data_IF_732005352923
#
_entry.id   IF_732005352923
#
_cell.length_a   1.000
_cell.length_b   1.000
_cell.length_c   1.000
_cell.angle_alpha   90.00
_cell.angle_beta   90.00
_cell.angle_gamma   90.00
#
_symmetry.space_group_name_H-M   'P 1'
#
loop_
_entity.id
_entity.type
_entity.pdbx_description
1 polymer ?
#
# COMPACT_ATOMS: atom_id res chain seq x y z
N UNK A 1 -2.34 10.29 0.97
CA UNK A 1 -2.90 9.03 -0.36
C UNK A 1 -1.84 8.19 -0.65
N UNK A 2 -2.07 7.03 0.07
CA UNK A 2 -1.20 5.78 0.06
C UNK A 2 -1.67 4.57 -0.64
N UNK A 3 -1.41 4.27 -1.20
CA UNK A 3 -1.60 2.93 -2.24
C UNK A 3 -0.76 1.45 -1.93
N UNK A 4 -1.40 0.35 -1.58
CA UNK A 4 -1.25 -0.88 -1.33
C UNK A 4 -2.08 -2.00 -2.01
N UNK A 5 -1.46 -3.39 -1.54
CA UNK A 5 -2.19 -4.31 -1.59
C UNK A 5 -2.23 -4.98 -0.61
N UNK A 6 -3.96 -5.23 -0.86
CA UNK A 6 -4.70 -6.06 0.13
C UNK A 6 -4.10 -7.00 0.82
N UNK A 7 -2.85 -7.65 1.31
CA UNK A 7 -2.57 -8.41 1.87
C UNK A 7 -2.05 -8.62 2.96
N UNK A 8 -1.95 -9.56 3.92
CA UNK A 8 -2.17 -9.54 5.62
C UNK A 8 -1.02 -8.05 6.25
N UNK A 9 -0.16 -7.90 6.00
CA UNK A 9 0.83 -6.98 6.84
C UNK A 9 0.97 -5.30 5.84
N UNK A 10 0.64 -5.57 4.64
CA UNK A 10 0.75 -4.74 3.63
C UNK A 10 -0.31 -3.43 3.29
N UNK A 11 -1.62 -4.30 3.35
CA UNK A 11 -2.53 -3.30 3.06
C UNK A 11 -3.14 -2.87 4.14
N UNK A 12 -4.40 -1.90 4.14
CA UNK A 12 -4.78 -0.74 5.36
C UNK A 12 -4.92 -1.12 6.37
N UNK A 13 -4.75 -2.70 6.61
CA UNK A 13 -4.69 -3.05 8.16
C UNK A 13 -3.74 -3.02 8.28
N UNK A 14 -2.97 -2.83 7.97
CA UNK A 14 -0.81 -2.92 8.07
C UNK A 14 -0.60 -1.88 8.18
N UNK A 15 -1.22 -0.88 7.47
CA UNK A 15 -0.73 0.32 7.22
C UNK A 15 -1.31 1.25 7.95
N UNK A 16 -2.43 1.30 8.65
CA UNK A 16 -3.08 2.12 9.63
C UNK A 16 -2.51 1.81 10.87
N UNK A 17 -2.21 1.05 11.44
CA UNK A 17 -1.03 0.63 12.94
C UNK A 17 -0.35 2.61 12.88
N UNK A 18 0.59 2.14 11.80
CA UNK A 18 1.21 3.44 11.97
C UNK A 18 0.88 4.72 12.09
N UNK A 19 -0.36 5.26 11.43
CA UNK A 19 -0.72 6.18 11.95
C UNK A 19 -1.72 6.54 13.23
N UNK A 20 -2.86 5.33 13.70
CA UNK A 20 -3.15 5.11 15.16
C UNK A 20 -2.40 5.22 16.59
N UNK A 21 -1.52 5.17 15.86
CA UNK A 21 -0.46 5.13 16.81
C UNK A 21 0.11 6.94 16.69
N UNK A 22 -0.21 7.62 16.34
CA UNK A 22 -0.08 9.13 16.02
C UNK A 22 -1.36 9.82 16.17
N UNK A 23 -2.43 9.20 16.88
CA UNK A 23 -3.57 9.66 17.48
C UNK A 23 -5.06 10.19 15.92
N UNK A 24 -4.28 9.09 15.29
CA UNK A 24 -5.52 9.31 13.66
C UNK A 24 -6.38 8.40 14.35
N UNK A 25 -7.80 8.43 13.37
CA UNK A 25 -8.21 7.33 13.32
C UNK A 25 -9.37 7.09 12.21
N UNK A 26 -9.35 5.68 12.06
CA UNK A 26 -9.89 4.92 10.90
C UNK A 26 -11.49 5.55 11.29
N UNK A 27 -11.95 5.76 9.70
CA UNK A 27 -13.36 5.42 9.63
C UNK A 27 -13.95 4.34 9.14
N UNK A 28 -15.45 4.19 9.81
CA UNK A 28 -16.32 3.46 9.22
C UNK A 28 -16.24 3.37 7.59
N UNK A 29 -16.25 4.52 6.96
CA UNK A 29 -17.33 4.51 5.82
C UNK A 29 -15.79 3.83 4.71
N UNK A 30 -16.42 2.84 3.82
CA UNK A 30 -15.84 2.02 3.03
C UNK A 30 -16.47 2.53 1.75
N UNK A 31 -15.28 2.86 0.86
CA UNK A 31 -14.98 3.29 -0.34
C UNK A 31 -14.57 2.07 -1.31
N UNK A 32 -15.82 1.19 -2.18
CA UNK A 32 -15.44 0.40 -3.20
C UNK A 32 -15.24 0.69 -4.90
N UNK A 33 -14.18 0.36 -5.03
CA UNK A 33 -14.09 0.61 -6.72
C UNK A 33 -13.54 -0.78 -7.35
N UNK A 34 -15.25 -1.11 -7.61
CA UNK A 34 -15.10 -2.56 -8.20
C UNK A 34 -14.34 -2.63 -9.56
N UNK A 35 -14.75 -1.61 -10.64
CA UNK A 35 -13.67 -1.64 -11.84
C UNK A 35 -12.10 -1.79 -11.57
N UNK A 36 -11.54 -1.02 -10.53
CA UNK A 36 -10.48 -1.01 -10.38
C UNK A 36 -9.70 -2.06 -9.78
N UNK A 37 -11.24 -2.91 -8.59
CA UNK A 37 -10.82 -4.03 -7.72
C UNK A 37 -9.92 -3.02 -6.79
N UNK A 38 -10.04 -2.26 -6.45
CA UNK A 38 -9.62 -1.15 -4.91
C UNK A 38 -10.65 -1.22 -4.04
N UNK A 39 -9.99 -1.50 -2.70
CA UNK A 39 -11.18 -0.50 -1.88
C UNK A 39 -9.78 0.39 -0.72
N UNK A 40 -11.12 1.37 -0.66
CA UNK A 40 -10.25 2.35 0.30
C UNK A 40 -10.84 2.73 1.36
N UNK A 41 -10.06 3.24 2.67
CA UNK A 41 -11.00 3.81 3.62
C UNK A 41 -10.09 5.28 3.92
N UNK A 42 -10.68 5.90 4.96
CA UNK A 42 -9.31 7.47 5.50
C UNK A 42 -9.54 7.29 6.95
N UNK A 43 -8.70 7.92 7.40
CA UNK A 43 -8.37 8.29 9.22
C UNK A 43 -8.76 9.74 8.61
N UNK A 44 -9.91 9.90 10.38
CA UNK A 44 -9.47 11.20 10.34
C UNK A 44 -8.22 11.37 11.52
N UNK A 45 -7.88 12.85 11.15
CA UNK A 45 -6.69 13.33 12.35
C UNK A 45 -7.16 13.55 13.29
N UNK A 46 -5.63 13.54 14.39
CA UNK A 46 -6.29 14.04 15.68
C UNK A 46 -6.21 15.82 15.76
N UNK A 47 -6.57 16.29 16.86
CA UNK A 47 -6.55 17.85 16.52
C UNK A 47 -4.77 18.21 16.87
N UNK A 48 -5.12 19.13 15.70
CA UNK A 48 -3.38 19.68 15.59
C UNK A 48 -2.95 20.62 16.75
N UNK A 49 -2.00 20.65 17.32
CA UNK A 49 -1.43 21.47 18.20
C UNK A 49 -1.52 22.55 17.95
N UNK A 50 -1.72 23.67 19.51
CA UNK A 50 -2.07 25.25 19.37
C UNK A 50 -1.19 25.53 18.34
N UNK A 51 -0.82 26.93 17.42
CA UNK A 51 -0.14 27.55 16.41
C UNK A 51 0.13 26.98 15.20
N UNK A 52 -0.43 24.94 15.37
CA UNK A 52 -0.21 24.59 14.14
C UNK A 52 -1.46 24.53 13.05
N UNK A 53 -1.36 24.48 11.33
CA UNK A 53 -2.63 24.11 10.66
C UNK A 53 -3.01 22.86 11.14
N UNK A 54 -4.48 23.02 10.53
CA UNK A 54 -5.01 21.86 10.77
C UNK A 54 -4.19 20.28 9.89
N UNK A 55 -3.97 18.94 10.62
CA UNK A 55 -4.00 17.70 10.25
C UNK A 55 -4.05 17.15 9.10
N UNK A 56 -3.64 16.49 8.31
CA UNK A 56 -4.45 16.24 6.85
C UNK A 56 -5.22 14.84 7.09
N UNK A 57 -6.26 14.71 6.52
CA UNK A 57 -6.82 13.11 6.30
C UNK A 57 -5.63 12.79 5.75
N UNK A 58 -5.64 10.81 6.03
CA UNK A 58 -4.54 9.67 5.64
C UNK A 58 -6.32 9.53 4.59
N UNK A 59 -5.90 9.43 3.07
CA UNK A 59 -6.41 7.66 2.41
C UNK A 59 -5.47 6.90 2.47
N UNK A 60 -6.52 5.72 2.50
CA UNK A 60 -5.91 4.59 2.36
C UNK A 60 -6.28 3.59 1.36
N UNK A 61 -5.70 3.34 0.35
CA UNK A 61 -6.55 2.56 -0.64
C UNK A 61 -5.81 0.68 -0.63
N UNK A 62 -6.35 0.35 -0.93
CA UNK A 62 -5.22 -1.47 -1.46
C UNK A 62 -6.53 -2.36 -2.10
N UNK A 63 -4.95 -2.48 -3.39
CA UNK A 63 -5.98 -3.62 -4.12
C UNK A 63 -6.09 -5.15 -3.75
N UNK A 64 -7.84 -4.92 -3.80
CA UNK A 64 -8.34 -6.45 -3.70
C UNK A 64 -7.84 -7.78 -3.89
N UNK A 65 -6.82 -8.42 -3.92
CA UNK A 65 -5.94 -9.47 -4.81
C UNK A 65 -6.80 -10.21 -4.93
N UNK A 66 -7.68 -10.56 -3.98
CA UNK A 66 -8.65 -11.98 -4.27
C UNK A 66 -9.53 -12.00 -5.41
N UNK A 67 -9.77 -10.40 -5.71
CA UNK A 67 -10.94 -10.37 -6.77
C UNK A 67 -9.85 -9.75 -8.20
N UNK A 68 -8.48 -10.29 -8.34
CA UNK A 68 -7.73 -10.01 -9.12
C UNK A 68 -7.61 -11.69 -9.74
N UNK A 69 -7.53 -11.57 -10.98
CA UNK A 69 -7.04 -12.70 -11.82
C UNK A 69 -5.88 -13.75 -11.15
N UNK A 70 -5.74 -14.82 -11.66
CA UNK A 70 -4.83 -16.00 -10.81
C UNK A 70 -3.47 -15.32 -11.77
N UNK A 71 -3.45 -14.49 -12.89
CA UNK A 71 -2.10 -14.42 -13.38
C UNK A 71 -1.18 -13.19 -12.55
N UNK A 72 -2.57 -11.86 -12.40
CA UNK A 72 -1.94 -10.99 -11.24
C UNK A 72 -1.79 -11.24 -10.07
N UNK A 73 -2.20 -11.86 -9.43
CA UNK A 73 -2.23 -12.52 -7.87
C UNK A 73 -0.54 -13.44 -8.09
N UNK A 74 -0.80 -14.07 -9.07
CA UNK A 74 1.01 -14.77 -9.23
C UNK A 74 2.28 -13.72 -8.96
N UNK A 75 1.68 -12.63 -10.20
CA UNK A 75 2.87 -11.73 -10.04
C UNK A 75 3.03 -11.21 -8.58
N UNK A 76 1.76 -10.61 -7.84
CA UNK A 76 1.90 -9.90 -6.66
C UNK A 76 2.70 -11.37 -5.84
N UNK A 77 1.84 -11.82 -5.51
CA UNK A 77 2.64 -12.63 -4.68
C UNK A 77 4.31 -13.20 -4.82
N UNK A 78 4.83 -13.42 -5.98
CA UNK A 78 5.64 -13.54 -6.67
C UNK A 78 6.92 -11.94 -6.10
N UNK A 79 6.04 -10.70 -6.32
CA UNK A 79 6.77 -9.89 -5.59
C UNK A 79 6.78 -9.42 -3.96
N UNK A 80 5.84 -9.75 -3.68
CA UNK A 80 5.60 -9.85 -1.58
C UNK A 80 6.42 -10.83 -1.59
N UNK A 81 6.44 -11.81 -1.88
CA UNK A 81 6.50 -13.35 -1.21
C UNK A 81 8.07 -13.03 -0.82
N UNK A 82 9.15 -12.32 -1.96
CA UNK A 82 10.11 -12.03 -1.61
C UNK A 82 10.79 -11.06 -0.57
N UNK A 83 10.10 -10.58 -0.55
CA UNK A 83 9.64 -9.46 0.84
C UNK A 83 10.03 -10.28 2.08
N UNK A 84 9.50 -11.60 2.30
CA UNK A 84 8.56 -12.25 4.05
C UNK A 84 10.38 -13.34 3.90
N UNK A 85 11.39 -13.20 2.43
CA UNK A 85 12.27 -14.30 2.97
C UNK A 85 13.82 -13.27 3.81
N UNK A 86 13.54 -12.01 3.81
CA UNK A 86 14.73 -11.29 4.24
C UNK A 86 15.87 -10.94 3.41
N UNK A 87 15.32 -11.11 2.24
CA UNK A 87 16.13 -10.84 1.03
C UNK A 87 16.20 -9.85 0.64
N UNK A 88 16.23 -8.44 1.11
CA UNK A 88 16.52 -7.31 0.62
C UNK A 88 17.46 -7.17 0.20
N UNK A 89 17.66 -7.34 -1.32
CA UNK A 89 18.45 -7.09 -2.34
C UNK A 89 18.48 -5.94 -2.95
N UNK A 90 19.35 -5.05 -2.14
CA UNK A 90 19.60 -3.57 -2.31
C UNK A 90 19.53 -3.41 -3.71
N UNK A 91 18.61 -2.39 -4.27
CA UNK A 91 18.43 -1.95 -5.60
C UNK A 91 19.15 -0.73 -6.08
N UNK A 92 19.57 -0.61 -7.15
CA UNK A 92 20.24 0.41 -7.77
C UNK A 92 19.83 1.53 -7.34
N UNK A 93 18.90 1.69 -6.88
CA UNK A 93 17.46 2.79 -6.78
C UNK A 93 17.63 3.27 -5.24
N UNK A 94 18.07 2.39 -4.59
CA UNK A 94 18.96 2.69 -2.72
C UNK A 94 19.86 3.60 -2.84
N UNK A 95 20.88 3.03 -3.70
CA UNK A 95 22.41 3.86 -4.15
C UNK A 95 22.21 5.73 -4.25
N UNK A 96 20.92 5.75 -5.14
CA UNK A 96 20.39 7.34 -5.14
C UNK A 96 19.63 7.84 -4.26
N UNK A 97 19.25 7.10 -3.02
CA UNK A 97 18.51 7.55 -2.31
C UNK A 97 17.05 7.50 -1.76
N UNK A 98 16.71 6.33 -3.29
CA UNK A 98 15.14 6.10 -3.15
C UNK A 98 14.92 4.44 -2.47
N UNK A 99 13.79 5.16 -1.81
CA UNK A 99 13.65 3.56 -0.66
C UNK A 99 12.62 2.61 -1.27
N UNK A 100 13.53 2.14 -1.95
CA UNK A 100 12.14 0.73 -2.70
C UNK A 100 12.98 -0.62 -1.84
N UNK A 101 11.91 -0.44 -0.72
CA UNK A 101 11.85 -1.48 0.10
C UNK A 101 10.96 -2.93 -0.70
N UNK A 102 11.23 -3.20 -1.85
CA UNK A 102 10.65 -3.83 -2.65
C UNK A 102 11.94 -4.40 -3.32
N UNK A 103 11.91 -5.95 -3.81
CA UNK A 103 12.28 -6.38 -4.92
C UNK A 103 11.43 -6.02 -5.86
N UNK A 104 11.82 -4.99 -6.90
CA UNK A 104 11.11 -4.73 -7.71
C UNK A 104 10.39 -5.32 -9.12
N UNK A 105 9.31 -5.85 -9.55
CA UNK A 105 9.18 -6.30 -10.97
C UNK A 105 10.26 -6.61 -11.71
N UNK A 106 10.19 -7.12 -12.55
CA UNK A 106 10.99 -7.22 -14.10
C UNK A 106 10.05 -5.93 -15.03
N UNK A 107 10.75 -5.79 -16.12
CA UNK A 107 9.90 -4.62 -16.59
C UNK A 107 9.04 -5.25 -17.92
N UNK A 108 9.20 -6.55 -17.82
CA UNK A 108 8.11 -7.16 -18.23
C UNK A 108 6.86 -7.58 -17.48
N UNK A 109 7.08 -7.89 -16.08
CA UNK A 109 6.14 -7.91 -14.97
C UNK A 109 5.31 -6.85 -15.10
N UNK A 110 6.02 -5.77 -14.54
CA UNK A 110 5.43 -4.16 -14.76
C UNK A 110 4.61 -3.88 -16.27
N UNK A 111 5.61 -4.37 -17.33
CA UNK A 111 4.57 -3.88 -17.94
C UNK A 111 2.83 -4.75 -18.47
N UNK A 112 3.26 -6.16 -17.85
CA UNK A 112 2.05 -7.14 -18.14
C UNK A 112 0.95 -6.26 -17.37
N UNK A 113 1.32 -5.93 -15.71
CA UNK A 113 0.18 -5.70 -14.98
C UNK A 113 -0.20 -4.03 -15.36
N UNK A 114 0.46 -3.19 -16.54
CA UNK A 114 -0.50 -2.08 -16.73
C UNK A 114 -1.19 -2.28 -17.46
N UNK A 115 -0.96 -3.61 -18.60
CA UNK A 115 -2.51 -4.34 -19.19
C UNK A 115 -3.81 -4.67 -19.29
N UNK A 116 -3.76 -4.87 -17.47
CA UNK A 116 -4.68 -5.76 -16.51
C UNK A 116 -5.66 -5.13 -15.70
#
# INVERSE_FOLDING_TARGET
>A
AIRSFGTRDLGIDGLRVMFEELGYVMQEEVMRFETKRVVARWLAPPRAPDGFPPLPRIFLSELDVDACDEELKTIVDAVLGRTAQGEVRKSQEEEVGRVARWQLPSAKQYAQCEKM
#
